data_IF_509809755386
#
_entry.id   IF_509809755386
#
_cell.length_a   1.000
_cell.length_b   1.000
_cell.length_c   1.000
_cell.angle_alpha   90.00
_cell.angle_beta   90.00
_cell.angle_gamma   90.00
#
_symmetry.space_group_name_H-M   'P 1'
#
loop_
_entity.id
_entity.type
_entity.pdbx_description
1 polymer ?
#
# COMPACT_ATOMS: atom_id res chain seq x y z
N UNK A 1 1.98 18.79 -5.87
CA UNK A 1 1.88 17.52 -6.71
C UNK A 1 0.35 16.73 -5.77
N UNK A 2 -0.36 16.25 -6.94
CA UNK A 2 -1.59 15.51 -6.37
C UNK A 2 -1.04 13.89 -6.23
N UNK A 3 -1.54 13.67 -5.53
CA UNK A 3 -1.99 12.10 -4.08
C UNK A 3 -2.93 11.66 -4.17
N UNK A 4 -3.78 10.25 -5.09
CA UNK A 4 -4.78 9.72 -5.47
C UNK A 4 -4.24 8.21 -4.44
N UNK A 5 -5.77 8.31 -3.80
CA UNK A 5 -5.79 7.07 -2.94
C UNK A 5 -6.84 6.19 -3.78
N UNK A 6 -6.29 5.02 -4.43
CA UNK A 6 -7.06 4.10 -4.84
C UNK A 6 -7.52 3.17 -3.83
N UNK A 7 -8.98 2.43 -3.37
CA UNK A 7 -9.46 1.65 -2.74
C UNK A 7 -8.94 0.27 -3.35
N UNK A 8 -8.76 -1.05 -2.81
CA UNK A 8 -8.86 -2.15 -3.47
C UNK A 8 -9.45 -2.58 -4.35
N UNK A 9 -11.18 -2.34 -3.71
CA UNK A 9 -12.12 -1.92 -5.12
C UNK A 9 -12.11 -1.79 -6.43
N UNK A 10 -11.13 -0.69 -6.49
CA UNK A 10 -10.50 0.43 -7.98
C UNK A 10 -9.81 -0.99 -9.17
N UNK A 11 -9.45 -2.25 -8.79
CA UNK A 11 -9.00 -3.20 -9.54
C UNK A 11 -9.97 -4.10 -10.01
N UNK A 12 -11.35 -3.68 -9.81
CA UNK A 12 -12.07 -4.50 -10.53
C UNK A 12 -13.13 -3.42 -11.21
N UNK A 13 -13.48 -2.58 -11.11
CA UNK A 13 -14.46 -1.56 -11.58
C UNK A 13 -13.63 -0.05 -12.05
N UNK A 14 -12.50 0.28 -12.82
CA UNK A 14 -11.91 1.62 -12.91
C UNK A 14 -13.04 2.38 -14.17
N UNK A 15 -13.72 3.16 -13.55
CA UNK A 15 -14.52 3.69 -14.66
C UNK A 15 -14.00 5.02 -15.42
N UNK A 16 -14.03 4.34 -16.77
CA UNK A 16 -13.07 5.55 -18.03
C UNK A 16 -13.34 6.57 -18.01
N UNK A 17 -13.91 7.00 -17.35
CA UNK A 17 -13.73 8.81 -16.85
C UNK A 17 -12.68 8.98 -16.07
N UNK A 18 -12.70 8.13 -14.86
CA UNK A 18 -11.39 8.40 -14.09
C UNK A 18 -10.15 9.00 -14.80
N UNK A 19 -10.23 7.40 -15.64
CA UNK A 19 -9.03 7.28 -16.33
C UNK A 19 -8.73 8.64 -17.58
N UNK A 20 -9.81 9.19 -17.94
CA UNK A 20 -9.60 10.23 -18.87
C UNK A 20 -9.20 11.67 -17.62
N UNK A 21 -9.77 11.68 -16.97
CA UNK A 21 -9.49 12.92 -15.64
C UNK A 21 -8.31 12.63 -15.17
N UNK A 22 -7.85 11.74 -15.02
CA UNK A 22 -6.22 11.59 -14.23
C UNK A 22 -4.94 11.71 -16.12
N UNK A 23 -5.90 11.49 -16.90
CA UNK A 23 -4.81 11.67 -18.05
C UNK A 23 -4.70 13.04 -18.11
N UNK A 24 -5.46 13.98 -17.89
CA UNK A 24 -5.76 15.32 -17.93
C UNK A 24 -5.19 15.49 -17.12
N UNK A 25 -4.96 15.43 -16.06
CA UNK A 25 -4.37 15.84 -14.51
C UNK A 25 -2.84 15.75 -14.90
N UNK A 26 -2.32 14.35 -15.50
CA UNK A 26 -1.15 14.32 -15.24
C UNK A 26 -0.52 14.86 -16.29
N UNK A 27 -1.18 15.55 -17.58
CA UNK A 27 -0.41 16.44 -18.13
C UNK A 27 -0.23 17.69 -17.64
N UNK A 28 -1.09 17.96 -16.82
CA UNK A 28 -0.59 19.64 -16.44
C UNK A 28 0.06 19.88 -15.05
N UNK A 29 -0.04 18.29 -14.08
CA UNK A 29 0.23 18.40 -12.95
C UNK A 29 1.19 17.35 -12.07
N UNK A 30 1.76 17.02 -11.41
CA UNK A 30 2.49 16.15 -10.82
C UNK A 30 1.47 15.38 -10.47
N UNK A 31 1.55 14.07 -10.31
CA UNK A 31 0.20 13.22 -9.81
C UNK A 31 1.04 11.96 -9.28
N UNK A 32 0.70 10.98 -8.01
CA UNK A 32 0.88 9.72 -7.46
C UNK A 32 -0.21 9.15 -7.24
N UNK A 33 -0.74 7.75 -7.35
CA UNK A 33 -1.11 7.15 -6.86
C UNK A 33 -0.82 5.92 -5.79
N UNK A 34 -1.49 5.93 -5.12
CA UNK A 34 -1.22 5.59 -3.77
C UNK A 34 -2.35 3.92 -3.62
N UNK A 35 -2.13 2.46 -3.81
CA UNK A 35 -3.31 1.49 -3.87
C UNK A 35 -3.68 0.68 -2.87
N UNK A 36 -4.34 0.60 -2.65
CA UNK A 36 -4.94 -0.51 -1.74
C UNK A 36 -5.08 -2.32 -2.02
N UNK A 37 -5.39 -2.99 -1.62
CA UNK A 37 -5.54 -4.38 -1.92
C UNK A 37 -5.60 -5.44 -0.96
N UNK A 38 -6.10 -4.91 0.41
CA UNK A 38 -5.99 -6.23 1.65
C UNK A 38 -7.39 -7.53 1.00
N UNK A 39 -8.28 -7.08 0.36
CA UNK A 39 -9.20 -8.49 0.05
C UNK A 39 -8.26 -8.97 -0.68
N UNK A 40 -7.94 -8.61 -1.86
CA UNK A 40 -6.83 -9.65 -2.94
C UNK A 40 -5.61 -10.50 -2.45
N UNK A 41 -5.42 -9.99 -1.33
CA UNK A 41 -3.89 -10.10 -0.61
C UNK A 41 -4.52 -11.12 0.11
N UNK A 42 -5.89 -11.22 0.86
CA UNK A 42 -6.36 -12.37 1.62
C UNK A 42 -6.57 -13.63 0.83
N UNK A 43 -7.22 -13.37 -0.11
CA UNK A 43 -7.76 -14.47 -1.31
C UNK A 43 -6.77 -15.34 -1.41
N UNK A 44 -4.89 -14.64 -1.94
CA UNK A 44 -3.83 -15.25 -2.39
C UNK A 44 -3.23 -16.00 -1.34
N UNK A 45 -3.62 -15.42 -0.44
CA UNK A 45 -2.97 -16.22 1.36
C UNK A 45 -3.92 -17.60 1.58
N UNK A 46 -4.71 -17.56 1.50
CA UNK A 46 -5.51 -18.29 1.65
C UNK A 46 -5.30 -19.68 0.32
N UNK A 47 -5.08 -18.71 -1.34
CA UNK A 47 -4.37 -19.98 -1.54
C UNK A 47 -3.63 -20.78 -1.32
N UNK A 48 -2.65 -19.88 -1.13
CA UNK A 48 -1.24 -20.84 -0.30
C UNK A 48 -1.54 -21.72 1.11
N UNK A 49 -2.58 -21.45 1.52
CA UNK A 49 -2.49 -22.10 2.94
C UNK A 49 -2.01 -21.67 3.85
N UNK A 50 -1.98 -19.70 3.58
CA UNK A 50 -1.90 -18.70 4.74
C UNK A 50 -3.16 -18.46 5.14
N UNK A 51 -3.85 -18.86 5.94
CA UNK A 51 -5.33 -18.55 6.55
C UNK A 51 -4.56 -17.08 7.35
N UNK A 52 -5.42 -15.88 6.94
CA UNK A 52 -5.58 -14.37 7.58
C UNK A 52 -6.10 -14.44 8.77
N UNK A 53 -5.08 -13.43 9.55
CA UNK A 53 -5.51 -13.26 10.87
C UNK A 53 -6.07 -11.62 11.12
N UNK A 54 -7.04 -11.27 11.45
CA UNK A 54 -7.49 -9.66 12.04
C UNK A 54 -7.57 -9.60 13.56
N UNK A 55 -7.04 -8.50 13.58
CA UNK A 55 -7.03 -7.96 15.12
C UNK A 55 -7.57 -6.35 14.99
N UNK A 56 -8.48 -6.51 15.96
CA UNK A 56 -8.98 -4.83 16.80
C UNK A 56 -8.16 -4.05 18.02
N UNK A 57 -7.75 -2.91 17.34
CA UNK A 57 -7.45 -1.87 17.82
C UNK A 57 -8.22 -1.82 19.26
N UNK A 58 -7.76 -0.64 20.24
CA UNK A 58 -8.38 -0.14 20.95
C UNK A 58 -9.56 1.07 20.44
N UNK A 59 -8.55 1.68 19.70
CA UNK A 59 -9.54 2.37 19.09
C UNK A 59 -10.60 1.89 18.05
N UNK A 60 -11.40 0.69 18.21
CA UNK A 60 -11.80 -0.09 17.20
C UNK A 60 -11.56 -0.15 15.38
N UNK A 61 -10.15 0.02 15.31
CA UNK A 61 -9.93 -0.45 14.06
C UNK A 61 -9.17 -1.39 13.75
N UNK A 62 -9.92 -2.22 13.01
CA UNK A 62 -9.78 -3.48 12.31
C UNK A 62 -8.64 -3.89 11.38
N UNK A 63 -7.41 -4.48 11.43
CA UNK A 63 -6.45 -4.53 10.50
C UNK A 63 -6.20 -6.35 10.70
N UNK A 64 -4.89 -6.33 9.27
CA UNK A 64 -4.22 -7.40 9.13
C UNK A 64 -2.98 -7.90 10.39
N UNK A 65 -3.38 -8.93 11.45
CA UNK A 65 -2.35 -9.15 11.90
C UNK A 65 -1.14 -9.56 10.72
N UNK A 66 0.27 -9.18 10.81
CA UNK A 66 1.04 -9.76 9.73
C UNK A 66 2.18 -9.86 10.48
N UNK A 67 2.82 -11.14 9.93
CA UNK A 67 3.38 -12.25 10.49
C UNK A 67 4.47 -12.11 9.24
N UNK A 68 5.90 -12.39 9.39
CA UNK A 68 6.85 -12.58 8.46
C UNK A 68 6.56 -12.89 6.80
N UNK A 69 6.02 -14.44 7.34
CA UNK A 69 5.59 -14.89 6.19
C UNK A 69 4.45 -13.85 5.34
N UNK A 70 2.96 -13.33 6.45
CA UNK A 70 1.86 -12.48 5.82
C UNK A 70 2.68 -11.52 4.81
N UNK A 71 4.20 -10.72 5.89
CA UNK A 71 4.68 -9.84 5.18
C UNK A 71 5.37 -9.83 3.79
N UNK A 72 5.58 -11.22 3.82
CA UNK A 72 5.97 -11.73 2.06
C UNK A 72 5.06 -11.73 1.22
N UNK A 73 4.39 -12.53 1.55
CA UNK A 73 2.82 -12.46 0.69
C UNK A 73 2.47 -11.26 0.43
N UNK A 74 1.88 -10.71 1.58
CA UNK A 74 1.33 -9.19 1.57
C UNK A 74 2.05 -8.50 0.37
N UNK A 75 3.26 -8.61 0.45
CA UNK A 75 4.20 -7.60 -0.22
C UNK A 75 4.87 -8.38 -1.82
N UNK A 76 4.23 -9.81 -2.32
CA UNK A 76 3.88 -9.81 -3.50
C UNK A 76 2.86 -9.42 -3.92
N UNK A 77 1.86 -9.79 -3.50
CA UNK A 77 0.58 -9.67 -4.13
C UNK A 77 0.34 -7.87 -4.05
N UNK A 78 0.76 -7.27 -2.94
CA UNK A 78 0.61 -5.70 -3.23
C UNK A 78 1.27 -5.21 -4.26
N UNK A 79 2.80 -5.43 -4.32
CA UNK A 79 3.85 -4.38 -5.72
C UNK A 79 3.72 -5.11 -6.55
N UNK A 80 3.40 -6.56 -6.61
CA UNK A 80 3.48 -7.84 -7.98
C UNK A 80 2.06 -7.82 -8.32
N UNK A 81 1.13 -8.27 -8.02
CA UNK A 81 0.05 -8.57 -8.94
C UNK A 81 -0.85 -7.45 -9.05
N UNK A 82 -0.99 -7.20 -8.20
CA UNK A 82 -2.31 -5.65 -7.89
C UNK A 82 -1.56 -4.49 -8.36
N UNK A 83 -0.22 -4.29 -8.12
CA UNK A 83 0.25 -2.93 -8.47
C UNK A 83 0.16 -3.19 -10.34
N UNK A 84 1.02 -4.05 -10.61
CA UNK A 84 0.67 -4.27 -12.37
C UNK A 84 -0.34 -4.34 -13.11
N UNK A 85 -1.49 -4.72 -12.47
CA UNK A 85 -2.85 -4.46 -12.84
C UNK A 85 -3.05 -3.32 -13.32
N UNK A 86 -3.29 -2.42 -12.11
CA UNK A 86 -3.36 -0.70 -12.19
C UNK A 86 -2.41 -0.06 -13.18
N UNK A 87 -1.19 -0.40 -13.48
CA UNK A 87 -0.39 -0.08 -13.93
C UNK A 87 -0.62 -0.13 -15.83
N UNK A 88 -0.78 -1.84 -15.91
CA UNK A 88 -1.20 -2.14 -17.29
C UNK A 88 -2.60 -1.52 -17.57
N UNK A 89 -3.79 -1.31 -16.95
CA UNK A 89 -4.71 -0.86 -17.40
C UNK A 89 -4.75 0.63 -17.52
N UNK A 90 -3.57 1.52 -16.78
CA UNK A 90 -3.31 2.82 -17.21
C UNK A 90 -2.75 2.87 -18.43
N UNK A 91 -1.59 2.16 -18.50
CA UNK A 91 -0.79 2.05 -19.95
C UNK A 91 -2.19 1.85 -21.10
N UNK A 92 -3.08 0.57 -21.03
CA UNK A 92 -4.00 0.41 -21.75
C UNK A 92 -4.76 1.82 -22.32
N UNK A 93 -4.25 2.86 -21.96
CA UNK A 93 -5.49 3.75 -21.52
C UNK A 93 -3.96 5.55 -22.41
N UNK A 94 -3.17 5.13 -22.76
CA UNK A 94 -2.02 5.75 -22.74
C UNK A 94 -1.31 6.63 -21.55
N UNK A 95 -1.58 6.24 -20.61
CA UNK A 95 -0.71 7.18 -19.38
C UNK A 95 0.28 6.12 -19.37
N UNK A 96 1.27 7.06 -19.28
CA UNK A 96 2.86 6.29 -18.78
C UNK A 96 2.87 6.36 -17.42
N UNK A 97 2.05 4.79 -16.91
CA UNK A 97 2.72 4.65 -15.43
C UNK A 97 3.87 3.69 -15.34
N UNK A 98 4.32 3.87 -13.77
CA UNK A 98 5.45 3.15 -13.61
C UNK A 98 4.62 2.44 -12.05
N UNK A 99 5.21 1.58 -11.83
CA UNK A 99 4.66 0.47 -10.97
C UNK A 99 6.16 0.64 -9.98
N UNK A 100 6.12 1.51 -8.44
CA UNK A 100 6.75 1.30 -7.50
C UNK A 100 6.27 0.62 -6.37
N UNK A 101 7.04 0.08 -5.34
CA UNK A 101 6.95 0.23 -3.96
C UNK A 101 7.47 1.11 -2.84
N UNK A 102 7.06 1.38 -1.75
CA UNK A 102 7.77 2.25 -0.54
C UNK A 102 9.01 1.80 -0.64
N UNK A 103 9.19 0.62 -0.57
CA UNK A 103 10.81 0.54 -0.31
C UNK A 103 11.67 0.83 -1.91
N UNK A 104 11.39 1.09 -2.83
CA UNK A 104 11.79 1.63 -3.67
C UNK A 104 12.77 2.69 -3.55
N UNK A 105 13.56 3.09 -4.05
CA UNK A 105 14.43 4.33 -3.33
C UNK A 105 14.00 4.88 -2.11
N UNK A 106 13.46 4.42 -1.01
CA UNK A 106 13.22 4.33 -0.05
C UNK A 106 12.50 5.57 0.58
N UNK A 107 10.84 5.35 -0.89
CA UNK A 107 9.94 6.09 -0.51
C UNK A 107 9.46 6.29 0.66
N UNK A 108 8.86 5.30 1.51
CA UNK A 108 8.18 4.83 2.57
C UNK A 108 9.25 4.35 3.77
N UNK A 109 9.50 4.66 4.95
CA UNK A 109 10.05 4.27 6.47
C UNK A 109 9.71 4.16 7.56
N UNK A 110 9.39 3.34 8.02
CA UNK A 110 8.20 2.83 9.65
C UNK A 110 9.04 2.50 10.34
N UNK A 111 8.75 2.68 11.54
CA UNK A 111 9.15 2.67 12.74
C UNK A 111 8.59 0.66 12.77
N UNK A 112 8.69 -0.57 12.99
CA UNK A 112 8.45 -1.81 13.62
C UNK A 112 7.59 -1.37 14.43
N UNK A 113 6.09 -2.10 14.69
CA UNK A 113 5.57 -2.42 15.94
C UNK A 113 5.59 -3.50 16.40
N UNK A 114 6.33 -3.63 17.53
CA UNK A 114 6.88 -4.51 17.93
C UNK A 114 6.03 -5.44 19.17
N UNK A 115 5.27 -4.50 19.49
CA UNK A 115 3.91 -5.04 20.08
C UNK A 115 2.94 -3.88 20.15
N UNK A 116 1.90 -4.56 20.23
CA UNK A 116 0.08 -4.24 19.78
C UNK A 116 -1.00 -4.09 20.81
N UNK A 117 -1.27 -3.15 21.37
CA UNK A 117 -2.65 -3.44 21.79
C UNK A 117 -3.85 -3.47 21.06
N UNK A 118 -4.30 -4.67 21.17
CA UNK A 118 -5.68 -5.23 20.72
C UNK A 118 -6.58 -5.48 21.77
N UNK A 119 -8.01 -5.32 21.74
CA UNK A 119 -9.20 -6.02 21.97
C UNK A 119 -9.23 -7.26 21.86
N UNK A 120 -9.70 -8.13 22.83
CA UNK A 120 -9.47 -9.55 22.90
C UNK A 120 -11.37 -9.99 22.21
N UNK A 121 -11.42 -11.21 22.17
CA UNK A 121 -13.50 -11.42 21.86
C UNK A 121 -14.29 -10.97 22.55
N UNK A 122 -13.15 -10.73 24.56
CA UNK A 122 -14.24 -9.62 25.11
C UNK A 122 -14.86 -8.63 25.39
N UNK A 123 -13.75 -7.59 24.15
CA UNK A 123 -13.83 -6.52 24.31
C UNK A 123 -12.54 -6.03 25.55
N UNK A 124 -11.84 -6.37 25.98
CA UNK A 124 -10.86 -6.59 26.69
C UNK A 124 -9.37 -5.74 26.07
N UNK A 125 -8.93 -4.71 26.53
CA UNK A 125 -7.41 -4.53 25.98
C UNK A 125 -6.78 -5.79 26.80
N UNK A 126 -5.70 -5.97 25.15
CA UNK A 126 -4.17 -6.44 25.99
C UNK A 126 -3.08 -6.22 24.79
N UNK A 127 -2.06 -6.99 24.91
CA UNK A 127 -0.90 -7.07 24.43
C UNK A 127 -0.56 -8.26 23.88
N UNK A 128 -0.37 -8.08 22.60
CA UNK A 128 0.17 -8.94 22.10
C UNK A 128 1.61 -9.07 21.71
N UNK A 129 2.21 -9.96 20.82
CA UNK A 129 3.34 -10.00 20.21
C UNK A 129 3.54 -8.89 18.66
N UNK A 130 4.42 -8.12 18.46
CA UNK A 130 3.71 -7.17 17.18
C UNK A 130 3.93 -8.03 16.26
N UNK A 131 3.65 -7.30 15.05
CA UNK A 131 4.03 -8.00 13.10
C UNK A 131 5.17 -7.15 13.01
N UNK A 132 5.00 -7.79 11.72
CA UNK A 132 5.65 -6.83 10.34
C UNK A 132 4.55 -5.44 9.79
N UNK A 133 4.47 -4.93 11.28
CA UNK A 133 3.32 -3.91 10.55
C UNK A 133 4.10 -2.34 11.23
N UNK A 134 4.01 -1.27 10.11
CA UNK A 134 5.08 -0.21 10.67
C UNK A 134 3.85 1.12 11.28
N UNK A 135 4.99 1.74 11.41
CA UNK A 135 3.93 3.39 11.75
C UNK A 135 4.79 4.17 11.03
N UNK A 136 4.24 5.18 9.52
CA UNK A 136 5.55 5.60 8.98
C UNK A 136 6.13 6.45 9.53
N UNK A 137 7.56 6.85 9.25
CA UNK A 137 8.44 7.86 10.24
C UNK A 137 8.53 8.43 8.94
N UNK A 138 8.75 8.60 8.01
CA UNK A 138 9.51 9.67 7.27
C UNK A 138 9.20 9.06 5.95
N UNK A 139 8.88 9.61 4.68
CA UNK A 139 8.94 9.91 3.27
C UNK A 139 9.96 10.40 2.66
N UNK A 140 10.47 9.75 1.62
CA UNK A 140 11.32 10.01 0.96
C UNK A 140 10.90 10.44 -0.63
N UNK A 141 10.60 11.38 -1.21
CA UNK A 141 9.80 11.87 -2.66
C UNK A 141 10.72 12.12 -3.68
N UNK A 142 12.37 12.31 -3.70
CA UNK A 142 13.59 12.19 -4.69
C UNK A 142 13.14 11.17 -6.05
N UNK A 143 12.72 10.18 -5.86
CA UNK A 143 11.90 9.25 -7.08
C UNK A 143 10.87 9.30 -7.23
N UNK A 144 9.75 9.87 -6.92
CA UNK A 144 8.66 9.98 -7.20
C UNK A 144 8.60 11.32 -8.12
N UNK A 145 9.41 12.56 -7.84
CA UNK A 145 9.77 13.31 -8.24
C UNK A 145 10.63 13.63 -9.89
N UNK A 146 11.37 12.52 -9.51
CA UNK A 146 12.42 12.09 -11.07
C UNK A 146 11.02 11.58 -12.26
N UNK A 147 10.05 10.84 -11.50
CA UNK A 147 9.33 9.76 -12.32
C UNK A 147 8.38 10.97 -12.72
N UNK A 148 8.00 12.33 -11.97
CA UNK A 148 6.81 12.64 -12.38
C UNK A 148 7.36 13.69 -12.93
N UNK A 149 8.62 14.29 -13.11
CA UNK A 149 9.32 15.47 -14.08
C UNK A 149 9.55 14.74 -15.30
N UNK A 150 9.65 13.31 -15.60
CA UNK A 150 9.59 12.55 -16.59
C UNK A 150 8.80 12.62 -17.31
N UNK A 151 7.97 12.58 -16.79
CA UNK A 151 6.09 12.67 -17.43
C UNK A 151 5.73 11.21 -17.06
N UNK A 152 6.06 10.63 -16.22
CA UNK A 152 5.53 9.18 -15.39
C UNK A 152 4.32 9.37 -14.62
N UNK A 153 3.51 8.71 -14.39
CA UNK A 153 2.42 8.43 -13.15
C UNK A 153 2.75 7.77 -12.35
N UNK A 154 3.46 7.53 -11.07
CA UNK A 154 3.90 6.41 -10.56
C UNK A 154 2.39 6.00 -9.55
N UNK A 155 2.89 4.60 -9.96
CA UNK A 155 1.65 3.72 -8.65
C UNK A 155 2.50 2.94 -7.50
N UNK A 156 1.96 3.45 -6.34
CA UNK A 156 3.09 3.08 -5.44
C UNK A 156 2.03 1.94 -4.37
N UNK A 157 2.55 0.93 -4.36
CA UNK A 157 2.35 0.34 -3.19
C UNK A 157 2.85 0.82 -1.72
N UNK A 158 1.70 0.37 -0.55
CA UNK A 158 1.88 1.01 0.54
C UNK A 158 2.57 -0.42 1.30
N UNK A 159 3.74 -0.65 0.60
CA UNK A 159 5.49 -1.36 1.82
C UNK A 159 6.62 -0.72 2.40
N UNK A 160 6.26 -0.70 3.42
CA UNK A 160 7.46 0.46 4.45
C UNK A 160 8.85 -0.50 4.36
N UNK A 161 9.69 0.08 4.62
CA UNK A 161 10.92 -0.59 5.36
C UNK A 161 11.43 -0.02 6.85
N UNK A 162 11.67 -0.76 7.00
CA UNK A 162 11.92 -0.80 8.63
C UNK A 162 13.50 -0.52 8.99
N UNK A 163 13.80 -0.16 10.35
CA UNK A 163 15.23 0.17 10.28
C UNK A 163 15.87 -0.59 10.37
N UNK A 164 15.64 -2.24 10.61
CA UNK A 164 16.40 -2.86 10.57
C UNK A 164 16.28 -3.72 8.70
N UNK A 165 15.56 -2.88 7.86
CA UNK A 165 15.52 -3.94 6.33
C UNK A 165 14.54 -4.96 6.24
N UNK A 166 13.83 -4.82 7.00
CA UNK A 166 12.56 -5.62 6.77
C UNK A 166 11.27 -4.91 6.15
N UNK A 167 10.45 -5.70 5.55
CA UNK A 167 8.83 -5.31 5.15
C UNK A 167 8.18 -5.05 6.04
N UNK A 168 7.31 -3.97 5.76
CA UNK A 168 6.29 -3.24 6.90
C UNK A 168 4.97 -3.22 6.16
N UNK A 169 4.00 -3.54 6.67
CA UNK A 169 2.77 -3.29 5.75
C UNK A 169 2.50 -2.08 6.96
N UNK A 170 2.11 -0.86 5.92
CA UNK A 170 1.42 0.18 6.46
C UNK A 170 -0.02 0.30 5.75
N UNK A 171 -0.41 0.73 6.89
CA UNK A 171 -2.20 1.70 6.11
C UNK A 171 -1.78 2.22 4.89
N UNK A 172 -2.01 2.06 3.82
CA UNK A 172 -2.52 2.71 2.16
C UNK A 172 -3.14 4.13 2.52
N UNK A 173 -3.95 4.58 3.21
CA UNK A 173 -4.66 5.88 3.35
C UNK A 173 -3.20 6.55 3.82
N UNK A 174 -2.96 6.25 5.06
CA UNK A 174 -1.24 7.27 5.69
C UNK A 174 -0.46 7.56 4.84
N UNK A 175 -0.07 5.95 4.53
CA UNK A 175 0.96 6.27 2.89
C UNK A 175 0.31 7.21 2.15
N UNK A 176 -0.75 7.19 2.06
CA UNK A 176 -1.00 8.44 0.76
C UNK A 176 -1.20 10.04 1.44
N UNK A 177 -1.73 10.19 2.86
CA UNK A 177 -1.40 11.53 3.74
C UNK A 177 0.06 12.22 4.12
N UNK A 178 0.98 11.07 3.62
CA UNK A 178 2.74 11.21 4.29
C UNK A 178 3.08 11.38 3.13
N UNK A 179 2.70 10.86 1.61
CA UNK A 179 3.57 11.15 0.43
C UNK A 179 2.77 12.33 -0.14
#
# INVERSE_FOLDING_TARGET
MIVIKFGGSVLYDLHPSLIEDMRQISLNQKMVLVHGGGKEVTNIATKLGKEQRFIVSPSGIRSRYTDKETAEIYTMVMSGKINKIIVRMLVEKGIRAVGVSGIDGNILKAIRKTKLAVLNEKGRKMIIEGGYTGKISSVETSLLNTLTDGGFLPVVSPIALSENYEYLNVDGDRAAAYI
#
